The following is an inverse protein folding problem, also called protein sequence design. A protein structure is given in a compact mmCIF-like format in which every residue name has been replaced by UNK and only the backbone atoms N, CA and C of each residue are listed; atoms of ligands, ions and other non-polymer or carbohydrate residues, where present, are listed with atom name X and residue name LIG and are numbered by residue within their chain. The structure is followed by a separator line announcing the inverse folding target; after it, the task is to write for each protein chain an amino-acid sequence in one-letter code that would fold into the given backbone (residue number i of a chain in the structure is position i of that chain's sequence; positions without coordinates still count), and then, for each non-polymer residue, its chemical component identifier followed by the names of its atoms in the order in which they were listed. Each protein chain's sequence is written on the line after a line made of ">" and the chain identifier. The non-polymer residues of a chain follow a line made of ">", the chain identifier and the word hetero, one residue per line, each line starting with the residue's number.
data_IF_281069206990
#
_entry.id   IF_281069206990
#
_cell.length_a   1.000
_cell.length_b   1.000
_cell.length_c   1.000
_cell.angle_alpha   90.00
_cell.angle_beta   90.00
_cell.angle_gamma   90.00
#
_symmetry.space_group_name_H-M   'P 1'
#
loop_
_entity.id
_entity.type
_entity.pdbx_description
1 polymer ?
#
# COMPACT_ATOMS: atom_id res chain seq x y z
N UNK A 1 84.93 43.61 -18.07
CA UNK A 1 84.34 42.78 -16.73
C UNK A 1 83.43 43.07 -16.19
N UNK A 2 82.26 41.89 -16.08
CA UNK A 2 80.86 42.07 -15.20
C UNK A 2 80.87 40.63 -14.77
N UNK A 3 80.38 41.23 -13.09
CA UNK A 3 79.91 40.41 -12.05
C UNK A 3 78.14 41.08 -12.25
N UNK A 4 77.49 39.71 -12.54
CA UNK A 4 76.76 38.66 -12.15
C UNK A 4 75.49 39.23 -11.27
N UNK A 5 74.18 39.51 -11.19
CA UNK A 5 73.02 39.47 -10.40
C UNK A 5 73.00 38.60 -9.54
N UNK A 6 72.85 38.65 -8.17
CA UNK A 6 72.34 37.88 -7.32
C UNK A 6 71.15 37.72 -7.42
N UNK A 7 70.25 36.37 -7.72
CA UNK A 7 69.05 36.08 -7.56
C UNK A 7 68.88 35.51 -6.04
N UNK A 8 68.79 36.05 -4.98
CA UNK A 8 68.49 35.17 -4.02
C UNK A 8 66.88 34.56 -3.94
N UNK A 9 66.79 33.17 -4.31
CA UNK A 9 65.76 32.66 -4.25
C UNK A 9 65.23 32.09 -2.97
N UNK A 10 64.38 33.06 -2.09
CA UNK A 10 63.69 32.71 -0.58
C UNK A 10 62.52 31.10 -1.00
N UNK A 11 63.26 29.85 -1.31
CA UNK A 11 62.45 28.76 -1.39
C UNK A 11 62.06 28.09 0.21
N UNK A 12 62.09 28.85 0.95
CA UNK A 12 61.69 28.15 2.27
C UNK A 12 60.37 28.22 3.21
N UNK A 13 59.33 29.07 2.69
CA UNK A 13 58.48 29.11 2.92
C UNK A 13 57.06 28.57 2.65
N UNK A 14 57.16 27.83 1.47
CA UNK A 14 56.01 27.27 0.85
C UNK A 14 55.91 25.60 1.53
N UNK A 15 56.69 25.40 2.27
CA UNK A 15 56.43 24.07 2.58
C UNK A 15 55.00 23.85 3.54
N UNK A 16 55.47 24.76 4.49
CA UNK A 16 54.35 24.35 6.15
C UNK A 16 53.10 24.99 5.69
N UNK A 17 53.35 26.44 4.88
CA UNK A 17 52.22 27.14 4.67
C UNK A 17 50.71 25.66 3.69
N UNK A 18 51.32 25.34 3.00
CA UNK A 18 50.66 24.39 1.98
C UNK A 18 49.77 22.82 3.27
N UNK A 19 50.35 22.69 4.29
CA UNK A 19 50.72 21.59 4.97
C UNK A 19 49.42 22.28 5.89
N UNK A 20 49.33 23.64 6.40
CA UNK A 20 48.71 23.88 7.23
C UNK A 20 47.12 24.76 6.59
N UNK A 21 47.26 24.59 5.28
CA UNK A 21 46.12 24.71 4.37
C UNK A 21 45.35 23.41 4.32
N UNK A 22 46.21 22.57 3.78
CA UNK A 22 45.51 21.11 3.48
C UNK A 22 45.01 20.67 4.18
N UNK A 23 45.37 20.63 5.59
CA UNK A 23 45.00 19.99 7.02
C UNK A 23 43.19 20.53 7.34
N UNK A 24 43.51 22.21 7.44
CA UNK A 24 42.50 23.02 7.18
C UNK A 24 41.33 22.54 6.17
N UNK A 25 41.26 22.35 5.34
CA UNK A 25 40.38 21.89 3.93
C UNK A 25 40.19 20.21 3.98
N UNK A 26 40.89 19.68 4.90
CA UNK A 26 40.00 17.94 5.43
C UNK A 26 39.21 18.90 6.38
N UNK A 27 39.70 19.23 7.40
CA UNK A 27 38.12 19.62 8.82
C UNK A 27 37.05 20.38 7.75
N UNK A 28 37.95 21.01 7.31
CA UNK A 28 36.04 22.11 6.71
C UNK A 28 35.03 20.89 5.64
N UNK A 29 36.20 20.00 5.11
CA UNK A 29 35.19 19.02 4.29
C UNK A 29 34.29 18.12 5.27
N UNK A 30 34.93 17.31 6.62
CA UNK A 30 34.23 16.68 7.28
C UNK A 30 33.26 17.39 7.57
N UNK A 31 33.30 18.89 8.58
CA UNK A 31 32.36 19.48 8.79
C UNK A 31 30.58 19.79 7.89
N UNK A 32 31.44 19.68 6.30
CA UNK A 32 29.96 19.88 5.48
C UNK A 32 29.57 18.50 5.45
N UNK A 33 30.12 16.90 5.33
CA UNK A 33 29.61 15.96 5.57
C UNK A 33 28.86 15.62 6.80
N UNK A 34 29.40 16.12 7.67
CA UNK A 34 27.98 16.14 9.18
C UNK A 34 26.93 16.85 9.03
N UNK A 35 27.42 17.65 8.18
CA UNK A 35 26.48 19.40 8.38
C UNK A 35 25.19 18.04 7.61
N UNK A 36 25.31 17.74 6.35
CA UNK A 36 24.59 17.02 5.32
C UNK A 36 23.79 15.75 6.21
N UNK A 37 24.79 15.27 6.41
CA UNK A 37 24.46 13.94 7.50
C UNK A 37 23.15 14.49 8.27
N UNK A 38 23.53 15.44 9.30
CA UNK A 38 22.42 16.06 10.23
C UNK A 38 21.16 16.89 9.67
N UNK A 39 21.20 17.18 8.31
CA UNK A 39 19.90 17.69 7.42
C UNK A 39 19.00 16.09 6.86
N UNK A 40 20.02 15.50 6.35
CA UNK A 40 19.28 14.83 5.93
C UNK A 40 18.67 13.34 7.43
N UNK A 41 19.09 13.37 8.29
CA UNK A 41 19.03 12.56 9.08
C UNK A 41 17.49 13.09 10.33
N UNK A 42 17.13 14.29 10.38
CA UNK A 42 16.18 14.96 10.27
C UNK A 42 14.98 14.73 9.75
N UNK A 43 15.32 14.56 8.14
CA UNK A 43 14.22 14.44 7.19
C UNK A 43 13.45 13.18 7.14
N UNK A 44 14.33 12.32 7.98
CA UNK A 44 14.13 10.89 7.58
C UNK A 44 13.15 10.41 8.72
N UNK A 45 12.98 11.07 10.02
CA UNK A 45 12.61 9.78 11.09
C UNK A 45 10.95 10.21 11.00
N UNK A 46 10.22 11.56 10.37
CA UNK A 46 8.99 12.21 10.25
C UNK A 46 8.20 11.78 9.01
N UNK A 47 9.35 11.38 8.27
CA UNK A 47 8.39 11.58 6.42
C UNK A 47 8.05 9.51 6.54
N UNK A 48 8.79 8.66 7.45
CA UNK A 48 8.55 7.50 7.10
C UNK A 48 7.34 7.10 7.74
N UNK A 49 7.03 7.68 8.95
CA UNK A 49 6.12 7.23 9.77
C UNK A 49 4.53 7.83 8.93
N UNK A 50 4.48 8.73 8.49
CA UNK A 50 3.24 9.01 7.98
C UNK A 50 3.56 8.78 6.68
N UNK A 51 3.94 8.72 5.51
CA UNK A 51 4.00 8.23 4.19
C UNK A 51 3.69 6.62 4.66
N UNK A 52 4.36 4.95 5.57
CA UNK A 52 4.39 4.33 5.70
C UNK A 52 2.44 3.96 5.86
N UNK A 53 1.61 5.00 6.59
CA UNK A 53 0.31 4.87 7.40
C UNK A 53 -0.47 5.64 6.33
N UNK A 54 -0.04 6.75 5.22
CA UNK A 54 -0.93 6.96 3.94
C UNK A 54 -0.77 5.78 3.12
N UNK A 55 0.22 5.11 2.74
CA UNK A 55 0.68 4.37 1.32
C UNK A 55 0.11 2.76 1.46
N UNK A 56 -0.12 2.40 3.17
CA UNK A 56 -0.56 1.12 3.64
C UNK A 56 -2.38 1.45 3.22
N UNK A 57 -2.79 2.25 3.62
CA UNK A 57 -4.43 2.21 3.54
C UNK A 57 -4.07 3.09 2.20
N UNK A 58 -3.75 3.39 1.37
CA UNK A 58 -3.90 3.69 -0.23
C UNK A 58 -3.59 2.60 -0.85
N UNK A 59 -2.63 1.55 -0.56
CA UNK A 59 -2.66 0.64 -1.32
C UNK A 59 -3.54 -0.53 -1.08
N UNK A 60 -3.98 -0.69 0.60
CA UNK A 60 -5.06 -1.73 1.11
C UNK A 60 -6.38 -1.42 0.27
N UNK A 61 -6.48 -0.09 0.10
CA UNK A 61 -8.32 0.09 -0.73
C UNK A 61 -7.58 -0.19 -2.05
N UNK A 62 -7.15 0.00 -2.82
CA UNK A 62 -6.92 0.00 -3.97
C UNK A 62 -7.07 -2.00 -3.97
N UNK A 63 -6.38 -2.80 -3.61
CA UNK A 63 -6.55 -3.74 -3.48
C UNK A 63 -7.74 -4.76 -3.32
N UNK A 64 -8.95 -4.06 -2.02
CA UNK A 64 -9.93 -4.40 -2.03
C UNK A 64 -10.95 -4.32 -3.30
N UNK A 65 -10.14 -3.07 -4.15
CA UNK A 65 -10.97 -2.70 -5.57
C UNK A 65 -11.21 -3.30 -6.87
N UNK A 66 -9.95 -3.79 -6.32
CA UNK A 66 -9.23 -4.92 -7.42
C UNK A 66 -10.03 -6.33 -7.04
N UNK A 67 -9.76 -6.58 -5.73
CA UNK A 67 -10.54 -7.90 -5.54
C UNK A 67 -11.89 -7.67 -5.66
N UNK A 68 -12.81 -7.22 -5.08
CA UNK A 68 -14.09 -6.99 -5.58
C UNK A 68 -14.45 -7.31 -6.68
N UNK A 69 -13.69 -6.26 -7.80
CA UNK A 69 -13.97 -6.35 -9.13
C UNK A 69 -13.54 -7.67 -9.76
N UNK A 70 -12.48 -8.19 -9.33
CA UNK A 70 -12.59 -9.89 -9.87
C UNK A 70 -13.26 -10.60 -9.34
N UNK A 71 -14.36 -10.53 -7.80
CA UNK A 71 -15.16 -11.42 -7.50
C UNK A 71 -16.49 -11.11 -8.14
N UNK A 72 -16.95 -9.85 -8.35
CA UNK A 72 -17.77 -9.23 -9.38
C UNK A 72 -17.75 -10.36 -10.62
N UNK A 73 -16.48 -10.43 -11.44
CA UNK A 73 -16.57 -10.98 -12.25
C UNK A 73 -16.43 -12.61 -12.10
N UNK A 74 -16.31 -12.68 -11.63
CA UNK A 74 -16.27 -14.26 -11.28
C UNK A 74 -17.25 -14.81 -12.14
N UNK A 75 -17.07 -16.25 -13.16
CA UNK A 75 -17.83 -17.20 -13.57
C UNK A 75 -18.10 -17.80 -12.88
N UNK A 76 -19.82 -18.32 -12.49
CA UNK A 76 -20.61 -19.50 -11.50
C UNK A 76 -21.57 -19.72 -12.71
N UNK A 77 -21.90 -21.48 -12.80
CA UNK A 77 -22.73 -22.22 -13.56
C UNK A 77 -23.61 -22.00 -12.82
N UNK A 78 -24.81 -21.64 -12.79
CA UNK A 78 -26.00 -22.00 -12.30
C UNK A 78 -27.23 -22.20 -13.65
N UNK A 79 -27.69 -23.49 -13.21
CA UNK A 79 -28.70 -23.94 -14.49
C UNK A 79 -28.28 -24.24 -15.78
N UNK A 80 -26.75 -24.76 -15.66
CA UNK A 80 -25.89 -24.87 -17.08
C UNK A 80 -25.77 -23.81 -17.54
N UNK A 81 -26.00 -22.65 -17.28
CA UNK A 81 -25.79 -21.48 -17.53
C UNK A 81 -24.25 -20.66 -16.82
N UNK A 82 -23.07 -20.07 -17.66
CA UNK A 82 -22.29 -19.22 -17.17
C UNK A 82 -23.06 -17.90 -17.06
N UNK A 83 -23.12 -17.61 -15.74
CA UNK A 83 -23.32 -15.94 -15.42
C UNK A 83 -22.14 -15.56 -14.38
N UNK A 84 -22.12 -14.42 -13.97
CA UNK A 84 -21.22 -13.84 -13.13
C UNK A 84 -21.80 -13.36 -11.96
N UNK A 85 -20.90 -13.51 -10.97
CA UNK A 85 -21.62 -13.28 -9.74
C UNK A 85 -22.18 -11.49 -9.86
N UNK A 86 -21.78 -11.04 -10.22
CA UNK A 86 -22.40 -9.52 -10.61
C UNK A 86 -24.36 -9.52 -11.28
N UNK A 87 -24.06 -10.71 -12.19
CA UNK A 87 -25.52 -11.21 -12.65
C UNK A 87 -26.47 -11.82 -11.84
N UNK A 88 -25.63 -12.69 -11.17
CA UNK A 88 -26.28 -13.37 -9.82
C UNK A 88 -26.86 -12.32 -8.78
N UNK A 89 -26.46 -11.16 -8.64
CA UNK A 89 -26.56 -10.51 -7.55
C UNK A 89 -27.63 -9.58 -7.93
N UNK A 90 -27.74 -9.13 -9.66
CA UNK A 90 -29.09 -8.54 -10.18
C UNK A 90 -30.20 -9.76 -10.30
N UNK A 91 -29.99 -10.71 -10.77
CA UNK A 91 -31.17 -11.74 -10.64
C UNK A 91 -31.81 -11.97 -9.10
N UNK A 92 -30.85 -11.86 -7.80
CA UNK A 92 -31.02 -12.03 -6.47
C UNK A 92 -32.68 -10.90 -6.21
N UNK A 93 -32.05 -9.94 -6.68
CA UNK A 93 -33.62 -8.40 -6.94
C UNK A 93 -34.36 -8.83 -7.16
N UNK A 94 -34.81 -9.53 -7.91
CA UNK A 94 -35.77 -9.79 -8.91
C UNK A 94 -36.54 -11.41 -8.19
N UNK A 95 -35.46 -12.21 -8.24
CA UNK A 95 -36.12 -13.11 -7.30
C UNK A 95 -35.28 -13.94 -6.21
N UNK A 96 -35.85 -14.09 -5.11
CA UNK A 96 -35.39 -14.71 -3.64
C UNK A 96 -34.58 -15.71 -4.06
N UNK A 97 -34.90 -17.14 -4.84
CA UNK A 97 -34.57 -18.13 -5.30
C UNK A 97 -32.73 -18.28 -5.70
N UNK A 98 -32.22 -17.15 -6.38
CA UNK A 98 -30.86 -17.01 -6.52
C UNK A 98 -30.08 -15.83 -5.46
N UNK A 99 -30.56 -15.70 -4.17
CA UNK A 99 -30.18 -15.59 -2.84
C UNK A 99 -29.74 -16.97 -2.22
N UNK A 100 -30.30 -17.82 -2.81
CA UNK A 100 -29.73 -19.22 -1.40
C UNK A 100 -28.75 -19.19 -2.71
N UNK A 101 -28.24 -19.62 -3.70
CA UNK A 101 -27.25 -20.07 -4.92
C UNK A 101 -26.32 -19.02 -4.60
N UNK A 102 -26.69 -17.64 -4.67
CA UNK A 102 -25.59 -16.90 -4.00
C UNK A 102 -24.89 -16.47 -3.03
N UNK A 103 -25.67 -17.71 -1.96
CA UNK A 103 -24.93 -17.99 -0.39
C UNK A 103 -24.09 -18.97 -0.31
N UNK A 104 -24.52 -20.24 -1.31
CA UNK A 104 -23.68 -20.90 -1.32
C UNK A 104 -22.96 -21.27 -2.26
N UNK A 105 -22.65 -20.10 -3.55
CA UNK A 105 -21.76 -20.32 -4.71
C UNK A 105 -20.92 -19.14 -4.41
N UNK A 106 -21.49 -18.05 -3.58
CA UNK A 106 -20.25 -16.83 -3.31
C UNK A 106 -19.35 -17.02 -2.72
N UNK A 107 -18.93 -18.56 -1.94
CA UNK A 107 -17.57 -18.75 -1.69
C UNK A 107 -16.23 -19.19 -2.38
N UNK A 108 -16.53 -19.11 -3.88
CA UNK A 108 -15.50 -19.78 -4.86
C UNK A 108 -14.87 -19.19 -5.15
N UNK A 109 -14.29 -17.89 -4.53
CA UNK A 109 -13.24 -17.39 -4.42
C UNK A 109 -11.83 -17.95 -3.78
N UNK A 110 -11.32 -18.58 -4.89
CA UNK A 110 -9.48 -18.93 -4.35
C UNK A 110 -8.73 -18.60 -3.46
N UNK A 111 -8.72 -17.15 -3.59
CA UNK A 111 -8.01 -15.94 -3.12
C UNK A 111 -8.52 -15.42 -1.88
N UNK A 112 -9.16 -16.20 -1.19
CA UNK A 112 -10.43 -15.58 0.16
C UNK A 112 -10.44 -16.80 0.76
N UNK A 113 -9.92 -18.01 0.66
CA UNK A 113 -9.88 -19.28 1.27
C UNK A 113 -9.55 -19.21 2.92
N UNK A 114 -8.97 -18.45 3.27
CA UNK A 114 -8.00 -18.41 4.27
C UNK A 114 -9.06 -16.90 5.28
N UNK A 115 -9.43 -15.92 4.82
CA UNK A 115 -9.52 -14.19 5.06
C UNK A 115 -11.24 -14.35 4.98
N UNK A 116 -11.94 -13.88 6.25
CA UNK A 116 -13.64 -13.55 6.51
C UNK A 116 -13.66 -12.39 5.60
N UNK A 117 -14.42 -12.07 4.71
CA UNK A 117 -15.00 -11.27 3.98
C UNK A 117 -16.40 -11.20 4.09
N UNK A 118 -16.84 -9.71 4.07
CA UNK A 118 -18.53 -9.84 4.43
C UNK A 118 -18.94 -8.74 3.07
N UNK A 119 -19.64 -9.60 2.27
CA UNK A 119 -20.04 -8.31 0.54
C UNK A 119 -21.83 -7.62 1.25
N UNK A 120 -21.87 -6.11 1.28
CA UNK A 120 -22.91 -5.76 1.35
C UNK A 120 -23.95 -5.69 0.36
N UNK A 121 -25.33 -6.18 -0.08
CA UNK A 121 -25.77 -5.54 -1.48
C UNK A 121 -27.20 -5.33 -1.03
N UNK A 122 -27.45 -4.09 -0.92
CA UNK A 122 -28.51 -3.40 -0.76
C UNK A 122 -28.81 -3.25 0.32
N UNK A 123 -28.25 -3.05 1.40
CA UNK A 123 -28.22 -3.34 2.99
C UNK A 123 -28.79 -4.51 3.92
N UNK A 124 -28.14 -5.57 3.13
CA UNK A 124 -28.15 -7.24 3.03
C UNK A 124 -26.82 -7.51 3.36
N UNK A 125 -26.24 -8.09 4.42
CA UNK A 125 -24.84 -8.53 4.63
C UNK A 125 -24.80 -10.14 4.28
N UNK A 126 -23.74 -10.39 3.43
CA UNK A 126 -23.61 -11.82 3.04
C UNK A 126 -22.00 -11.71 3.76
N UNK A 127 -22.07 -13.18 4.72
CA UNK A 127 -20.76 -13.12 5.37
C UNK A 127 -20.18 -14.16 4.98
N UNK A 128 -18.62 -14.52 4.22
CA UNK A 128 -17.96 -15.87 3.52
C UNK A 128 -16.97 -16.23 4.43
N UNK A 129 -17.07 -17.42 4.74
CA UNK A 129 -16.13 -18.25 5.86
C UNK A 129 -16.71 -17.79 7.20
N UNK A 130 -16.12 -18.26 8.04
CA UNK A 130 -16.19 -18.05 9.65
C UNK A 130 -15.71 -16.98 10.17
N UNK A 131 -16.76 -15.82 9.91
CA UNK A 131 -16.63 -14.60 10.83
C UNK A 131 -17.18 -14.23 11.80
N UNK A 132 -17.56 -15.46 12.68
CA UNK A 132 -18.17 -15.01 14.27
C UNK A 132 -17.55 -14.34 14.36
N UNK A 133 -16.82 -13.78 14.88
CA UNK A 133 -16.04 -12.78 15.95
C UNK A 133 -15.95 -11.30 14.94
N UNK A 134 -16.49 -11.13 13.69
CA UNK A 134 -16.91 -9.83 12.83
C UNK A 134 -17.92 -9.40 13.25
N UNK A 135 -18.90 -8.23 13.61
CA UNK A 135 -20.07 -7.36 13.20
C UNK A 135 -19.61 -6.53 12.09
N UNK A 136 -20.41 -7.35 10.98
CA UNK A 136 -20.13 -7.04 9.99
C UNK A 136 -20.72 -5.64 9.68
N UNK A 137 -19.63 -4.56 8.75
CA UNK A 137 -20.70 -2.79 8.31
C UNK A 137 -20.44 -3.05 7.00
N UNK A 138 -21.96 -2.35 6.48
CA UNK A 138 -21.86 -1.82 5.03
C UNK A 138 -20.57 -0.39 4.98
N UNK A 139 -18.80 -0.79 5.64
CA UNK A 139 -18.29 0.33 5.41
C UNK A 139 -17.42 -0.80 4.44
N UNK A 140 -16.77 0.16 3.61
CA UNK A 140 -15.62 -0.56 2.66
C UNK A 140 -15.63 0.73 1.59
N UNK A 141 -15.06 -0.38 0.52
CA UNK A 141 -15.24 -0.23 -0.78
C UNK A 141 -16.27 0.09 -1.74
N UNK A 142 -16.97 0.22 -2.05
CA UNK A 142 -17.84 0.66 -2.53
C UNK A 142 -17.98 0.72 -3.97
N UNK A 143 -18.90 -0.16 -4.88
CA UNK A 143 -18.87 -0.42 -5.73
C UNK A 143 -20.39 -0.51 -6.56
N UNK A 144 -20.59 0.55 -8.04
CA UNK A 144 -22.21 0.34 -8.55
C UNK A 144 -22.41 -0.30 -9.28
N UNK A 145 -23.36 -1.31 -9.28
CA UNK A 145 -23.23 -2.67 -10.47
C UNK A 145 -25.04 -1.57 -11.47
N UNK A 146 -24.85 -1.17 -12.67
CA UNK A 146 -25.89 -0.80 -12.89
C UNK A 146 -27.05 -1.67 -13.14
N UNK A 147 -28.10 -1.23 -12.73
CA UNK A 147 -29.64 -1.70 -13.04
C UNK A 147 -30.60 -0.82 -13.35
N UNK A 148 -31.54 -1.20 -14.24
CA UNK A 148 -32.68 -0.42 -14.88
C UNK A 148 -33.41 1.08 -14.43
N UNK A 149 -33.48 0.56 -12.89
CA UNK A 149 -34.46 1.20 -11.85
C UNK A 149 -33.58 2.21 -11.21
N UNK A 150 -32.33 1.32 -10.34
CA UNK A 150 -31.60 1.82 -9.38
C UNK A 150 -30.27 1.09 -9.44
N UNK A 151 -29.60 2.14 -9.27
CA UNK A 151 -27.82 1.24 -9.21
C UNK A 151 -27.67 0.56 -8.00
N UNK A 152 -27.29 -0.86 -8.13
CA UNK A 152 -27.01 -2.08 -6.67
C UNK A 152 -25.77 -1.53 -6.18
N UNK A 153 -25.44 -0.86 -4.51
CA UNK A 153 -25.10 -1.10 -4.64
C UNK A 153 -24.13 -1.99 -3.56
N UNK A 154 -22.95 -2.28 -3.75
CA UNK A 154 -22.10 -3.33 -2.99
C UNK A 154 -21.12 -2.68 -2.93
N UNK A 155 -20.50 -3.50 -1.39
CA UNK A 155 -19.65 -3.20 -0.43
C UNK A 155 -18.84 -4.40 -0.08
N UNK A 156 -17.27 -4.71 -0.07
CA UNK A 156 -16.70 -5.28 0.30
C UNK A 156 -16.16 -4.60 1.60
N UNK A 157 -16.38 -5.42 2.63
CA UNK A 157 -15.91 -5.65 4.02
C UNK A 157 -14.58 -6.65 4.17
N UNK A 158 -13.40 -6.33 4.24
CA UNK A 158 -12.46 -7.43 4.67
C UNK A 158 -12.24 -7.41 6.22
N UNK A 159 -12.41 -8.65 6.87
CA UNK A 159 -11.86 -8.56 8.37
C UNK A 159 -10.32 -8.41 8.33
N UNK A 160 -9.78 -7.69 9.43
CA UNK A 160 -8.46 -7.20 9.79
C UNK A 160 -7.27 -8.27 9.94
N UNK A 161 -7.97 -9.68 10.41
CA UNK A 161 -6.92 -10.43 10.72
C UNK A 161 -6.23 -11.24 9.62
N UNK A 162 -5.99 -10.39 8.72
CA UNK A 162 -5.11 -10.99 7.42
C UNK A 162 -3.63 -10.69 7.85
N UNK A 163 -3.46 -9.89 8.40
CA UNK A 163 -2.10 -9.25 8.23
C UNK A 163 -1.11 -9.34 9.34
N UNK A 164 -1.22 -9.70 10.14
CA UNK A 164 -0.94 -9.72 11.37
C UNK A 164 -0.85 -11.35 12.15
N UNK A 165 0.00 -12.39 11.45
CA UNK A 165 0.39 -13.23 12.16
C UNK A 165 1.62 -13.49 11.41
N UNK A 166 2.60 -13.03 11.33
CA UNK A 166 3.64 -13.13 10.67
C UNK A 166 5.18 -11.78 11.58
N UNK A 167 5.64 -11.98 12.68
CA UNK A 167 6.40 -11.12 13.21
C UNK A 167 6.24 -10.96 14.60
N UNK A 168 7.21 -11.75 15.85
CA UNK A 168 7.01 -11.39 16.97
C UNK A 168 7.30 -12.56 18.16
N UNK A 169 8.29 -13.34 17.56
CA UNK A 169 9.11 -14.24 18.95
C UNK A 169 10.10 -13.48 19.36
N UNK A 170 9.81 -13.67 20.43
CA UNK A 170 10.99 -13.39 21.87
C UNK A 170 11.58 -14.58 21.82
#
# INVERSE_FOLDING_TARGET
>A
MKPKKIFIKNKKAQGIAFTLVDFWAYVVFVVIILFFFLLFSIKGCDAEKENNQFIKSELSNLDANLILQNYLKTSIEVNGKNITIADLIILSKSNPSFQAILRSKGNKLRNFQSTCFSLCVDKKIYTFNDCSVHNPQCTGVRQLIPFPNEPIEVFLSLSPEGILAGGGAP
#
